data_IF_726970201860
#
_entry.id   IF_726970201860
#
_cell.length_a   1.000
_cell.length_b   1.000
_cell.length_c   1.000
_cell.angle_alpha   90.00
_cell.angle_beta   90.00
_cell.angle_gamma   90.00
#
_symmetry.space_group_name_H-M   'P 1'
#
loop_
_entity.id
_entity.type
_entity.pdbx_description
1 polymer ?
#
# COMPACT_ATOMS: atom_id res chain seq x y z
N UNK A 1 -28.43 -6.96 7.22
CA UNK A 1 -28.05 -7.14 5.80
C UNK A 1 -27.39 -6.05 5.10
N UNK A 2 -25.91 -6.50 5.40
CA UNK A 2 -24.58 -5.57 5.35
C UNK A 2 -25.09 -5.58 3.41
N UNK A 3 -25.03 -4.25 3.27
CA UNK A 3 -24.73 -3.95 2.17
C UNK A 3 -23.09 -3.88 1.77
N UNK A 4 -22.90 -5.18 0.56
CA UNK A 4 -21.45 -5.11 -0.02
C UNK A 4 -21.58 -4.04 -0.98
N UNK A 5 -20.48 -2.87 -0.78
CA UNK A 5 -20.23 -1.77 -1.62
C UNK A 5 -19.32 -2.58 -2.73
N UNK A 6 -19.80 -2.66 -3.59
CA UNK A 6 -19.04 -3.27 -4.83
C UNK A 6 -17.90 -1.61 -5.02
N UNK A 7 -16.85 -1.98 -5.01
CA UNK A 7 -15.99 -0.82 -5.50
C UNK A 7 -16.07 -1.54 -7.17
N UNK A 8 -16.60 -0.46 -8.14
CA UNK A 8 -16.36 -0.08 -9.42
C UNK A 8 -15.28 0.70 -9.93
N UNK A 9 -14.37 -0.28 -10.20
CA UNK A 9 -12.97 0.45 -11.09
C UNK A 9 -12.96 -0.07 -12.74
N UNK A 10 -13.10 0.69 -13.34
CA UNK A 10 -12.95 0.25 -15.06
C UNK A 10 -11.75 -0.04 -15.15
N UNK A 11 -11.05 -0.90 -15.97
CA UNK A 11 -10.00 -2.00 -16.35
C UNK A 11 -9.87 -2.07 -17.98
N UNK A 12 -8.57 -1.31 -18.59
CA UNK A 12 -8.79 -1.71 -20.00
C UNK A 12 -7.49 -2.32 -20.21
N UNK A 13 -7.57 -3.81 -20.50
CA UNK A 13 -6.30 -4.28 -20.21
C UNK A 13 -6.27 -4.09 -22.45
N UNK A 14 -5.01 -3.58 -22.34
CA UNK A 14 -4.55 -3.28 -23.41
C UNK A 14 -3.71 -4.39 -23.82
N UNK A 15 -3.06 -4.96 -23.29
CA UNK A 15 -2.23 -6.24 -24.05
C UNK A 15 -2.46 -7.30 -22.67
N UNK A 16 -2.87 -8.03 -22.91
CA UNK A 16 -2.27 -9.38 -22.32
C UNK A 16 -1.76 -10.95 -23.37
N UNK A 17 -0.58 -10.79 -23.20
CA UNK A 17 -0.09 -12.41 -23.83
C UNK A 17 0.13 -13.24 -23.13
N UNK A 18 0.10 -14.60 -23.59
CA UNK A 18 0.52 -15.55 -23.13
C UNK A 18 1.25 -16.42 -24.29
N UNK A 19 2.69 -16.79 -24.06
CA UNK A 19 3.12 -17.20 -24.86
C UNK A 19 3.40 -19.33 -24.38
N UNK A 20 2.68 -19.99 -24.98
CA UNK A 20 2.22 -21.30 -24.12
C UNK A 20 3.68 -21.63 -25.29
N UNK A 21 5.11 -22.47 -24.35
CA UNK A 21 5.96 -23.24 -25.05
C UNK A 21 5.56 -24.53 -25.64
N UNK A 22 5.82 -25.03 -26.44
CA UNK A 22 5.68 -26.28 -26.96
C UNK A 22 6.11 -27.79 -26.33
N UNK A 23 6.91 -27.19 -25.60
CA UNK A 23 7.69 -28.13 -24.26
C UNK A 23 6.80 -27.85 -23.18
N UNK A 24 6.07 -28.63 -22.62
CA UNK A 24 5.03 -28.60 -21.32
C UNK A 24 6.25 -28.77 -20.24
N UNK A 25 7.40 -28.89 -20.30
CA UNK A 25 8.31 -28.95 -18.65
C UNK A 25 8.77 -27.76 -18.99
N UNK A 26 8.58 -26.34 -19.57
CA UNK A 26 8.80 -24.41 -19.82
C UNK A 26 8.03 -24.10 -19.67
N UNK A 27 8.00 -22.78 -18.21
CA UNK A 27 7.21 -21.85 -18.00
C UNK A 27 6.65 -21.17 -18.97
N UNK A 28 5.37 -20.79 -18.92
CA UNK A 28 4.81 -20.56 -20.10
C UNK A 28 5.42 -18.71 -19.83
N UNK A 29 5.53 -17.44 -20.71
CA UNK A 29 5.72 -16.00 -21.31
C UNK A 29 4.50 -15.71 -20.48
N UNK A 30 4.46 -14.77 -19.77
CA UNK A 30 3.65 -13.52 -19.28
C UNK A 30 3.99 -12.29 -19.77
N UNK A 31 3.03 -11.31 -20.14
CA UNK A 31 3.03 -10.54 -20.54
C UNK A 31 1.67 -9.82 -20.36
N UNK A 32 2.10 -8.63 -19.68
CA UNK A 32 0.26 -7.69 -19.57
C UNK A 32 0.67 -6.27 -19.33
N UNK A 33 -0.02 -5.54 -19.71
CA UNK A 33 -0.24 -3.78 -19.64
C UNK A 33 -1.83 -3.25 -19.57
N UNK A 34 -1.75 -3.31 -18.24
CA UNK A 34 -3.42 -2.06 -17.45
C UNK A 34 -3.29 -1.32 -17.51
N UNK A 35 -4.25 -0.60 -18.40
CA UNK A 35 -4.64 0.94 -18.32
C UNK A 35 -5.61 1.02 -17.41
N UNK A 36 -6.18 2.12 -16.33
CA UNK A 36 -6.71 2.45 -15.57
C UNK A 36 -7.33 3.62 -15.61
N UNK A 37 -8.99 3.18 -15.75
CA UNK A 37 -9.69 4.89 -16.13
C UNK A 37 -9.31 5.97 -15.09
N UNK A 38 -9.11 5.74 -14.14
CA UNK A 38 -8.95 6.57 -13.01
C UNK A 38 -6.76 7.20 -13.16
N UNK A 39 -5.92 6.90 -14.07
CA UNK A 39 -5.27 7.30 -14.61
C UNK A 39 -4.44 6.33 -13.63
N UNK A 40 -3.01 6.03 -14.00
CA UNK A 40 -1.77 4.85 -14.20
C UNK A 40 -2.02 3.43 -14.94
N UNK A 41 -0.61 3.03 -14.93
CA UNK A 41 -0.34 1.65 -15.94
C UNK A 41 0.08 0.66 -15.10
N UNK A 42 -0.39 -0.72 -14.81
CA UNK A 42 0.14 -1.58 -14.60
C UNK A 42 0.94 -2.05 -15.31
N UNK A 43 2.29 -2.85 -15.18
CA UNK A 43 3.00 -3.91 -16.18
C UNK A 43 3.25 -5.08 -15.41
N UNK A 44 2.68 -6.06 -16.48
CA UNK A 44 3.52 -7.34 -15.68
C UNK A 44 4.41 -8.16 -16.76
N UNK A 45 5.84 -8.41 -16.69
CA UNK A 45 6.44 -9.36 -17.43
C UNK A 45 7.43 -10.53 -16.64
N UNK A 46 7.34 -11.50 -17.14
CA UNK A 46 7.62 -13.06 -16.59
C UNK A 46 7.02 -13.90 -17.05
N UNK A 47 7.38 -15.32 -16.04
CA UNK A 47 6.99 -16.53 -15.83
C UNK A 47 5.86 -16.84 -15.25
N UNK A 48 4.94 -18.22 -16.21
CA UNK A 48 4.03 -18.65 -15.35
C UNK A 48 3.99 -20.09 -15.35
N UNK A 49 4.50 -20.89 -14.40
CA UNK A 49 4.28 -22.55 -14.37
C UNK A 49 2.94 -22.88 -13.23
N UNK A 50 2.10 -23.74 -14.51
CA UNK A 50 0.40 -24.04 -14.18
C UNK A 50 0.71 -25.32 -13.16
N UNK A 51 1.45 -26.09 -13.48
CA UNK A 51 1.79 -27.41 -12.62
C UNK A 51 3.19 -27.97 -11.89
N UNK A 52 3.08 -27.33 -10.77
CA UNK A 52 2.25 -26.48 -9.58
C UNK A 52 2.37 -25.17 -9.90
N UNK A 53 0.93 -24.01 -9.67
CA UNK A 53 1.77 -22.79 -9.88
C UNK A 53 2.74 -22.13 -9.41
N UNK A 54 3.35 -21.64 -10.42
CA UNK A 54 4.43 -20.50 -9.78
C UNK A 54 4.04 -18.98 -10.73
N UNK A 55 4.17 -18.26 -10.11
CA UNK A 55 4.46 -16.84 -11.01
C UNK A 55 5.89 -16.02 -10.68
N UNK A 56 6.45 -15.69 -11.71
CA UNK A 56 7.53 -14.78 -11.01
C UNK A 56 7.49 -13.44 -12.24
N UNK A 57 7.37 -12.39 -11.28
CA UNK A 57 7.31 -11.32 -12.60
C UNK A 57 7.53 -10.47 -12.39
N UNK A 58 8.55 -9.77 -12.92
CA UNK A 58 8.82 -8.08 -12.97
C UNK A 58 7.65 -7.32 -12.67
N UNK A 59 6.68 -7.00 -11.73
CA UNK A 59 5.96 -6.05 -11.50
C UNK A 59 6.06 -4.45 -11.51
N UNK A 60 5.65 -3.61 -12.41
CA UNK A 60 5.62 -1.98 -12.51
C UNK A 60 4.34 -1.30 -12.58
N UNK A 61 4.36 -0.69 -11.53
CA UNK A 61 3.16 0.19 -11.43
C UNK A 61 3.28 1.95 -11.63
N UNK A 62 2.75 3.16 -12.53
CA UNK A 62 3.43 3.87 -12.91
C UNK A 62 1.79 4.77 -13.23
N UNK A 63 2.05 6.07 -11.95
CA UNK A 63 1.16 7.15 -11.61
C UNK A 63 0.03 6.14 -10.96
N UNK A 64 -0.51 5.33 -10.48
CA UNK A 64 -1.25 4.66 -9.88
C UNK A 64 -2.53 5.64 -8.88
N UNK A 65 -3.46 6.64 -8.85
CA UNK A 65 -3.68 7.48 -8.18
C UNK A 65 -4.45 6.50 -7.01
N UNK A 66 -4.45 7.56 -5.75
CA UNK A 66 -4.59 6.88 -4.50
C UNK A 66 -6.26 7.13 -4.33
N UNK A 67 -6.39 8.20 -4.79
CA UNK A 67 -8.25 8.61 -4.47
C UNK A 67 -9.32 7.75 -4.88
N UNK A 68 -8.89 7.25 -5.57
CA UNK A 68 -10.13 5.64 -5.73
C UNK A 68 -9.97 5.16 -4.78
N UNK A 69 -9.16 4.47 -4.54
CA UNK A 69 -8.92 3.66 -3.17
C UNK A 69 -9.42 4.05 -1.80
N UNK A 70 -9.77 5.41 -1.64
CA UNK A 70 -10.38 5.85 0.18
C UNK A 70 -11.14 5.50 0.74
N UNK A 71 -12.30 4.40 -0.17
CA UNK A 71 -13.35 3.61 0.52
C UNK A 71 -12.60 2.99 1.24
N UNK A 72 -11.60 2.04 1.01
CA UNK A 72 -10.53 0.73 1.39
C UNK A 72 -9.84 1.98 3.32
N UNK A 73 -9.42 2.78 3.03
CA UNK A 73 -8.45 3.61 3.37
C UNK A 73 -9.95 3.81 4.82
N UNK A 74 -11.16 4.14 4.76
CA UNK A 74 -11.84 4.39 5.06
C UNK A 74 -12.51 3.57 6.42
N UNK A 75 -11.95 2.25 5.87
CA UNK A 75 -12.11 1.21 6.54
C UNK A 75 -11.03 1.09 8.18
N UNK A 76 -9.42 1.31 8.05
CA UNK A 76 -8.75 1.31 9.05
C UNK A 76 -8.22 2.85 9.38
N UNK A 77 -9.14 3.79 8.77
CA UNK A 77 -8.62 5.17 8.95
C UNK A 77 -9.56 6.23 9.14
N UNK A 78 -9.88 6.88 9.81
CA UNK A 78 -11.07 8.06 9.78
C UNK A 78 -9.94 9.32 9.16
N UNK A 79 -9.62 8.87 7.89
CA UNK A 79 -8.54 9.91 7.25
C UNK A 79 -9.63 10.29 5.75
N UNK A 80 -10.01 11.42 5.57
CA UNK A 80 -9.91 11.41 3.87
C UNK A 80 -8.83 11.53 2.88
N UNK A 81 -8.79 10.80 2.18
CA UNK A 81 -7.62 10.92 1.20
C UNK A 81 -8.15 12.02 0.14
N UNK A 82 -7.35 13.18 -0.15
CA UNK A 82 -7.04 14.70 -0.63
C UNK A 82 -6.83 13.72 -2.30
N UNK A 83 -5.29 13.98 -2.17
CA UNK A 83 -4.54 12.94 -3.20
C UNK A 83 -3.49 12.21 -2.72
N UNK A 84 -2.43 11.84 -3.85
CA UNK A 84 -1.53 10.35 -3.84
C UNK A 84 -1.71 9.86 -5.17
N UNK A 85 -0.22 9.78 -5.39
CA UNK A 85 -0.19 8.32 -6.70
C UNK A 85 1.50 7.78 -6.05
N UNK A 86 1.29 6.27 -6.68
CA UNK A 86 2.10 5.47 -6.12
C UNK A 86 2.32 4.96 -7.54
N UNK A 87 4.08 4.78 -7.13
CA UNK A 87 4.56 4.07 -8.18
C UNK A 87 5.33 2.81 -7.17
N UNK A 88 5.36 1.50 -8.37
CA UNK A 88 6.30 0.33 -7.84
C UNK A 88 7.11 -0.12 -8.64
N UNK A 89 8.40 -0.35 -8.19
CA UNK A 89 9.03 -1.58 -9.39
C UNK A 89 9.23 -2.85 -8.36
N UNK A 90 9.45 -3.52 -9.35
CA UNK A 90 9.63 -4.74 -8.27
C UNK A 90 9.93 -6.20 -9.04
N UNK A 91 10.13 -6.91 -8.03
CA UNK A 91 9.94 -8.61 -8.42
C UNK A 91 8.80 -9.27 -7.64
N UNK A 92 7.77 -9.83 -8.37
CA UNK A 92 6.48 -10.46 -7.88
C UNK A 92 6.85 -11.80 -7.71
N UNK A 93 6.56 -12.46 -6.87
CA UNK A 93 6.61 -14.36 -6.89
C UNK A 93 5.40 -14.71 -6.03
N UNK A 94 5.15 -16.04 -6.44
CA UNK A 94 4.31 -16.62 -6.13
C UNK A 94 4.54 -17.99 -6.25
N UNK A 95 3.87 -19.07 -5.40
CA UNK A 95 4.66 -20.37 -5.41
C UNK A 95 3.53 -21.26 -4.53
N UNK A 96 2.48 -22.03 -5.23
CA UNK A 96 1.40 -23.09 -4.85
C UNK A 96 2.33 -24.30 -3.90
N UNK A 97 3.73 -24.45 -4.24
CA UNK A 97 4.54 -25.58 -3.66
C UNK A 97 4.58 -26.07 -2.04
N UNK A 98 4.38 -25.08 -1.66
CA UNK A 98 4.90 -25.08 0.04
C UNK A 98 3.91 -23.89 0.47
N UNK A 99 3.14 -24.00 0.47
CA UNK A 99 1.98 -23.44 1.63
C UNK A 99 1.74 -21.81 1.00
N UNK A 100 1.51 -21.67 -0.46
CA UNK A 100 1.11 -20.82 -1.14
C UNK A 100 1.88 -19.29 -0.82
N UNK A 101 3.20 -19.70 -1.15
CA UNK A 101 4.31 -18.13 -0.51
C UNK A 101 4.31 -17.55 -1.55
N UNK A 102 3.69 -16.08 -0.69
CA UNK A 102 4.00 -14.77 -1.79
C UNK A 102 5.21 -14.37 -1.32
N UNK A 103 5.77 -13.46 -2.25
CA UNK A 103 6.54 -12.23 -2.11
C UNK A 103 7.43 -11.71 -2.82
N UNK A 104 7.17 -10.34 -2.63
CA UNK A 104 7.71 -8.78 -3.31
C UNK A 104 8.94 -8.42 -2.68
N UNK A 105 9.80 -7.96 -3.56
CA UNK A 105 10.92 -7.28 -3.63
C UNK A 105 11.47 -6.33 -4.87
N UNK A 106 11.65 -5.06 -4.01
CA UNK A 106 11.57 -3.82 -5.00
C UNK A 106 11.62 -2.18 -4.15
N UNK A 107 10.93 -1.38 -4.97
CA UNK A 107 11.04 -0.02 -4.57
C UNK A 107 9.69 -0.33 -4.51
N UNK A 108 8.74 1.16 -3.40
CA UNK A 108 7.79 1.82 -3.43
C UNK A 108 7.95 2.99 -3.10
N UNK A 109 7.42 4.09 -4.28
CA UNK A 109 6.69 5.30 -4.17
C UNK A 109 5.34 5.80 -4.01
N UNK A 110 5.24 6.99 -2.99
CA UNK A 110 4.13 7.61 -2.79
C UNK A 110 4.34 9.16 -2.79
N UNK A 111 3.63 9.48 -3.98
CA UNK A 111 4.23 11.11 -4.21
C UNK A 111 3.06 12.08 -4.28
N UNK A 112 3.04 13.03 -3.68
CA UNK A 112 1.99 14.14 -4.00
C UNK A 112 0.93 14.11 -3.13
N UNK A 113 0.83 13.05 -1.80
CA UNK A 113 0.06 12.72 -0.85
C UNK A 113 -0.41 13.35 0.20
N UNK A 114 -1.59 13.64 -0.06
CA UNK A 114 -2.76 14.65 1.50
C UNK A 114 -3.88 13.95 1.91
N UNK A 115 -3.75 14.00 2.92
CA UNK A 115 -5.18 12.93 3.69
C UNK A 115 -5.70 14.49 4.46
N UNK A 116 -6.96 14.57 4.95
CA UNK A 116 -7.17 15.38 6.16
C UNK A 116 -7.87 14.33 7.29
N UNK A 117 -7.87 14.91 8.24
CA UNK A 117 -8.85 14.10 9.46
C UNK A 117 -10.35 14.74 8.76
N UNK A 118 -11.17 13.69 9.22
CA UNK A 118 -12.38 13.40 9.06
C UNK A 118 -13.50 14.53 9.96
N UNK A 119 -13.18 14.58 11.15
CA UNK A 119 -13.61 15.22 12.07
C UNK A 119 -13.35 16.66 12.20
N UNK A 120 -12.14 16.86 11.82
CA UNK A 120 -12.03 18.14 11.89
C UNK A 120 -11.77 19.14 10.46
N UNK A 121 -11.56 18.07 9.51
CA UNK A 121 -11.60 18.44 8.04
C UNK A 121 -10.38 19.54 7.65
N UNK A 122 -9.47 18.93 8.45
CA UNK A 122 -8.47 19.80 8.51
C UNK A 122 -6.93 19.09 7.81
N UNK A 123 -6.32 19.43 7.15
CA UNK A 123 -4.79 18.40 6.82
C UNK A 123 -4.50 18.11 8.04
N UNK A 124 -3.84 16.61 8.07
CA UNK A 124 -3.78 15.91 9.26
C UNK A 124 -2.10 15.29 8.72
N UNK A 125 -2.04 14.51 7.27
CA UNK A 125 -0.85 14.02 6.88
C UNK A 125 -0.70 14.84 5.22
N UNK A 126 0.54 14.76 5.27
CA UNK A 126 1.12 14.82 3.89
C UNK A 126 2.17 15.03 3.76
N UNK A 127 2.90 14.53 2.13
CA UNK A 127 4.21 14.92 2.02
C UNK A 127 4.38 14.88 0.30
N UNK A 128 5.28 15.30 -0.34
CA UNK A 128 5.70 15.59 -1.65
C UNK A 128 6.41 13.99 -2.23
N UNK A 129 7.30 13.66 -1.50
CA UNK A 129 7.45 12.44 -1.74
C UNK A 129 7.74 11.19 -0.50
N UNK A 130 7.77 9.99 -0.69
CA UNK A 130 7.87 9.01 0.07
C UNK A 130 8.22 7.69 -0.39
N UNK A 131 9.50 7.56 -0.20
CA UNK A 131 9.87 6.38 -0.87
C UNK A 131 10.71 5.46 -0.01
N UNK A 132 10.13 4.38 -0.18
CA UNK A 132 10.57 3.15 0.44
C UNK A 132 11.25 2.16 -0.78
N UNK A 133 12.98 2.22 -0.15
CA UNK A 133 13.60 1.16 -1.26
C UNK A 133 14.37 0.36 -0.19
N UNK A 134 14.26 -1.33 -1.67
CA UNK A 134 14.75 -2.49 -1.13
C UNK A 134 13.71 -2.83 -0.29
N UNK A 135 12.50 -2.56 -0.23
CA UNK A 135 11.24 -2.86 0.77
C UNK A 135 11.45 -4.70 0.18
N UNK A 136 11.62 -5.49 0.98
CA UNK A 136 11.28 -7.19 0.67
C UNK A 136 9.94 -7.45 1.62
N UNK A 137 8.77 -7.31 0.97
CA UNK A 137 7.62 -8.50 1.33
C UNK A 137 6.98 -10.15 1.46
N UNK A 138 7.45 -10.36 2.55
CA UNK A 138 7.09 -11.84 2.30
C UNK A 138 5.49 -12.23 2.99
N UNK A 139 4.93 -13.09 2.70
CA UNK A 139 3.66 -13.78 3.43
C UNK A 139 3.98 -14.89 4.04
N UNK A 140 4.65 -15.89 4.17
CA UNK A 140 5.07 -17.18 4.58
C UNK A 140 6.57 -17.07 4.99
N UNK A 141 7.04 -16.98 6.66
CA UNK A 141 6.54 -16.48 7.29
C UNK A 141 6.25 -14.46 7.12
N UNK A 142 5.01 -13.86 7.64
CA UNK A 142 4.59 -12.77 7.46
C UNK A 142 5.84 -11.66 7.55
N UNK A 143 6.26 -10.92 6.86
CA UNK A 143 7.56 -9.92 7.06
C UNK A 143 7.44 -9.12 5.88
N UNK A 144 7.80 -7.85 6.65
CA UNK A 144 8.64 -6.72 5.86
C UNK A 144 9.43 -6.03 6.63
N UNK A 145 10.65 -6.22 5.95
CA UNK A 145 11.86 -5.24 5.80
C UNK A 145 12.08 -4.36 4.79
N UNK A 146 12.53 -2.97 4.89
CA UNK A 146 13.11 -2.16 4.30
C UNK A 146 14.19 -1.37 4.28
N UNK A 147 14.95 -1.47 3.81
CA UNK A 147 16.45 -0.91 3.50
C UNK A 147 16.40 0.53 3.98
N UNK A 148 15.59 1.83 3.33
CA UNK A 148 15.85 3.43 3.42
C UNK A 148 14.17 3.51 3.16
N UNK A 149 14.11 4.07 3.84
CA UNK A 149 12.83 5.60 4.17
C UNK A 149 13.16 6.85 3.75
N UNK A 150 13.08 6.89 2.64
CA UNK A 150 13.35 8.35 2.03
C UNK A 150 12.23 9.21 2.20
N UNK A 151 11.44 10.39 3.21
CA UNK A 151 9.87 11.23 2.83
C UNK A 151 11.02 12.92 2.81
N UNK A 152 10.21 13.43 1.83
CA UNK A 152 10.45 14.68 1.89
C UNK A 152 9.66 15.36 1.73
N UNK A 153 9.59 17.28 2.39
CA UNK A 153 8.71 18.04 2.86
C UNK A 153 7.59 16.84 3.37
N UNK A 154 8.01 16.01 4.80
CA UNK A 154 6.29 15.45 5.34
C UNK A 154 5.68 16.46 6.35
N UNK A 155 4.49 16.67 6.39
CA UNK A 155 3.79 17.87 7.33
C UNK A 155 2.92 16.52 7.89
N UNK A 156 2.61 16.93 9.54
CA UNK A 156 1.69 15.87 10.42
C UNK A 156 1.19 17.47 11.13
N UNK A 157 -0.18 17.07 11.41
CA UNK A 157 -0.47 17.82 12.03
C UNK A 157 -1.01 17.15 13.97
N UNK A 158 -0.08 17.44 14.81
CA UNK A 158 -0.49 17.20 16.27
C UNK A 158 -1.48 17.83 16.92
N UNK A 159 -2.68 17.38 17.76
CA UNK A 159 -3.78 18.45 18.80
C UNK A 159 -3.61 17.14 19.78
N UNK A 160 -4.12 18.41 20.36
CA UNK A 160 -4.03 17.62 22.20
C UNK A 160 -4.83 18.43 22.41
N UNK A 161 -6.23 17.71 23.12
CA UNK A 161 -7.72 18.26 22.55
C UNK A 161 -7.82 18.21 23.98
N UNK A 162 -8.64 19.44 24.76
CA UNK A 162 -9.14 19.63 26.14
C UNK A 162 -9.04 18.58 27.04
N UNK A 163 -9.91 17.14 26.70
CA UNK A 163 -10.07 16.35 27.01
C UNK A 163 -8.24 15.31 27.28
N UNK A 164 -7.49 16.22 26.87
CA UNK A 164 -6.08 15.53 26.34
C UNK A 164 -6.05 14.18 25.99
N UNK A 165 -6.89 13.96 24.88
CA UNK A 165 -6.71 13.07 23.86
C UNK A 165 -5.97 13.64 22.75
N UNK A 166 -5.31 12.58 22.04
CA UNK A 166 -4.12 12.93 21.24
C UNK A 166 -5.14 12.76 19.69
N UNK A 167 -5.13 13.49 18.68
CA UNK A 167 -6.32 13.49 16.98
C UNK A 167 -5.39 12.60 16.58
N UNK A 168 -4.49 11.65 16.59
CA UNK A 168 -4.13 10.79 16.34
C UNK A 168 -4.40 9.11 17.01
N UNK A 169 -5.12 9.04 18.08
CA UNK A 169 -5.56 8.15 18.51
C UNK A 169 -7.11 8.36 18.33
N UNK A 170 -7.79 9.19 17.57
CA UNK A 170 -8.92 9.08 17.04
C UNK A 170 -9.18 8.63 15.22
N UNK A 171 -7.99 8.73 14.33
CA UNK A 171 -7.37 8.42 13.15
C UNK A 171 -7.68 7.03 13.28
N UNK A 172 -7.22 6.22 13.98
CA UNK A 172 -7.10 4.94 13.69
C UNK A 172 -8.40 4.03 14.04
N UNK A 173 -9.00 3.39 13.04
CA UNK A 173 -10.47 2.91 13.48
C UNK A 173 -10.65 2.21 14.39
N UNK A 174 -11.27 2.59 15.82
CA UNK A 174 -11.53 1.62 16.66
C UNK A 174 -12.12 0.23 16.21
N UNK A 175 -11.38 -0.46 16.36
CA UNK A 175 -11.80 -1.79 16.09
C UNK A 175 -12.72 -2.27 16.82
N UNK A 176 -13.63 -2.21 17.01
CA UNK A 176 -14.88 -2.81 17.84
C UNK A 176 -14.15 -3.83 19.39
N UNK A 177 -14.17 -3.56 20.03
CA UNK A 177 -13.81 -4.13 21.22
C UNK A 177 -15.00 -5.18 20.97
N UNK A 178 -14.84 -6.35 20.43
CA UNK A 178 -15.03 -7.79 20.26
C UNK A 178 -13.81 -8.43 20.86
N UNK A 179 -13.81 -8.79 22.12
CA UNK A 179 -13.07 -9.83 22.81
C UNK A 179 -13.01 -11.01 22.48
N UNK A 180 -12.38 -11.15 21.42
CA UNK A 180 -11.72 -12.19 20.95
C UNK A 180 -10.41 -12.67 20.59
N UNK A 181 -9.62 -13.66 21.80
CA UNK A 181 -8.32 -13.83 21.99
C UNK A 181 -7.98 -14.14 20.66
N UNK A 182 -7.89 -13.68 19.38
CA UNK A 182 -7.22 -13.89 18.42
C UNK A 182 -5.71 -13.66 18.51
N UNK A 183 -4.68 -14.88 18.27
CA UNK A 183 -3.54 -14.25 18.60
C UNK A 183 -3.41 -13.52 16.90
N UNK A 184 -3.23 -11.47 17.67
CA UNK A 184 -2.87 -11.17 16.18
C UNK A 184 -1.34 -11.71 16.52
N UNK A 185 -1.35 -12.25 14.73
CA UNK A 185 0.39 -12.43 14.64
C UNK A 185 0.97 -10.71 14.26
N UNK A 186 1.39 -10.57 14.74
CA UNK A 186 2.02 -9.21 14.63
C UNK A 186 3.56 -9.22 13.57
N UNK A 187 2.78 -8.76 12.13
CA UNK A 187 3.67 -8.50 11.35
C UNK A 187 5.01 -7.44 11.53
N UNK A 188 5.93 -8.07 11.24
CA UNK A 188 7.84 -8.07 11.90
C UNK A 188 7.52 -6.72 10.63
N UNK A 189 7.91 -5.40 11.25
CA UNK A 189 8.33 -4.34 10.17
C UNK A 189 9.64 -4.08 10.97
N UNK A 190 10.42 -4.25 9.80
CA UNK A 190 11.78 -3.41 9.83
C UNK A 190 12.65 -2.28 8.77
N UNK A 191 12.76 -1.66 9.36
CA UNK A 191 12.99 -0.64 8.48
C UNK A 191 15.14 0.08 9.14
N UNK A 192 16.10 -0.07 7.99
CA UNK A 192 17.10 -0.17 8.18
C UNK A 192 17.25 1.47 8.82
N UNK A 193 16.73 2.21 7.71
CA UNK A 193 17.22 3.85 7.69
C UNK A 193 16.29 4.56 7.51
N UNK A 194 16.18 5.59 7.84
CA UNK A 194 15.07 6.87 8.12
C UNK A 194 15.63 7.79 7.76
N UNK A 195 15.55 8.57 6.38
CA UNK A 195 15.90 9.96 5.96
C UNK A 195 14.46 10.84 6.08
N UNK A 196 14.44 11.86 6.47
CA UNK A 196 13.27 12.72 6.47
C UNK A 196 14.45 14.27 5.84
N UNK A 197 13.88 14.78 4.67
CA UNK A 197 14.45 16.16 4.71
C UNK A 197 13.03 17.20 4.54
N UNK A 198 13.50 18.60 5.13
CA UNK A 198 12.55 19.63 4.97
C UNK A 198 10.94 19.20 5.62
N UNK A 199 11.02 18.31 6.58
CA UNK A 199 9.91 18.25 7.40
C UNK A 199 9.29 19.44 8.14
N UNK A 200 8.24 19.18 8.17
CA UNK A 200 7.52 20.20 9.27
C UNK A 200 6.29 19.54 10.10
N UNK A 201 5.58 20.26 11.32
CA UNK A 201 5.13 19.84 11.87
C UNK A 201 3.93 20.94 12.37
N UNK A 202 2.47 20.98 12.46
CA UNK A 202 1.97 21.75 13.25
C UNK A 202 1.51 21.35 14.41
N UNK A 203 1.80 22.17 15.36
CA UNK A 203 1.11 20.87 17.01
C UNK A 203 0.34 22.30 17.85
N UNK A 204 -0.31 21.69 18.74
CA UNK A 204 -1.61 22.68 19.12
C UNK A 204 -1.69 21.77 20.46
N UNK A 205 -1.92 22.83 21.62
CA UNK A 205 -2.28 22.00 22.95
C UNK A 205 -3.37 22.63 23.62
N UNK A 206 -4.40 21.99 23.55
CA UNK A 206 -5.76 22.85 23.56
C UNK A 206 -6.05 22.38 25.34
N UNK A 207 -5.48 21.46 25.95
CA UNK A 207 -5.60 21.06 27.49
C UNK A 207 -5.16 22.05 27.72
N UNK A 208 -4.62 23.43 27.57
CA UNK A 208 -3.91 24.35 29.08
C UNK A 208 -4.56 25.17 28.64
N UNK A 209 -6.15 25.35 28.24
CA UNK A 209 -7.06 26.55 28.41
C UNK A 209 -7.71 26.45 29.77
#
# INVERSE_FOLDING_TARGET
>A
LNEIKVFKQKFTINELTVYPELDLKKPHQLQSDIQLSTGGKISLKGELDESPLMINTQLKIENLALVPLSSYLKQVALLKLESGVVNVDGHLQFSQQAKNQASFQGNVGVSQFAANDIKLNQRFLAWQDLLAKGLKWQLEPMSINVKEVIANKPFTRLIIAPDRTINFENIVASESKTNTKNNKQTMPLNIDKVQVNDGSMLFADLSLT
#
